data_IF_413754928211
#
_entry.id   IF_413754928211
#
_cell.length_a   1.000
_cell.length_b   1.000
_cell.length_c   1.000
_cell.angle_alpha   90.00
_cell.angle_beta   90.00
_cell.angle_gamma   90.00
#
_symmetry.space_group_name_H-M   'P 1'
#
loop_
_entity.id
_entity.type
_entity.pdbx_description
1 polymer ?
#
# COMPACT_ATOMS: atom_id res chain seq x y z
N UNK A 1 -0.57 2.01 -17.63
CA UNK A 1 -1.62 1.43 -16.80
C UNK A 1 -2.83 1.90 -16.50
N UNK A 2 -4.08 0.69 -16.17
CA UNK A 2 -5.21 1.17 -15.51
C UNK A 2 -5.17 1.29 -13.94
N UNK A 3 -6.07 1.45 -13.04
CA UNK A 3 -5.98 1.50 -12.30
C UNK A 3 -5.95 -0.17 -11.41
N UNK A 4 -6.82 -0.87 -12.01
CA UNK A 4 -6.96 -2.23 -11.88
C UNK A 4 -5.48 -3.26 -11.70
N UNK A 5 -5.27 -2.84 -12.84
CA UNK A 5 -3.35 -3.53 -13.58
C UNK A 5 -2.67 -2.92 -12.03
N UNK A 6 -2.45 -1.45 -11.76
CA UNK A 6 -1.54 -1.03 -10.49
C UNK A 6 -2.33 -1.62 -9.43
N UNK A 7 -3.06 -1.92 -8.94
CA UNK A 7 -3.65 -2.68 -8.30
C UNK A 7 -2.90 -3.80 -7.86
N UNK A 8 -3.02 -4.42 -9.02
CA UNK A 8 -2.52 -6.47 -8.88
C UNK A 8 -1.35 -6.43 -8.71
N UNK A 9 -0.71 -5.10 -9.88
CA UNK A 9 0.70 -4.60 -9.38
C UNK A 9 1.36 -4.76 -7.74
N UNK A 10 0.35 -3.88 -7.08
CA UNK A 10 0.49 -3.35 -5.51
C UNK A 10 0.67 -4.79 -5.08
N UNK A 11 0.04 -5.77 -5.00
CA UNK A 11 -0.78 -7.00 -4.40
C UNK A 11 0.19 -7.90 -4.64
N UNK A 12 1.16 -8.20 -5.82
CA UNK A 12 1.83 -9.04 -5.93
C UNK A 12 2.96 -8.19 -4.99
N UNK A 13 3.63 -6.97 -5.12
CA UNK A 13 4.30 -6.44 -4.48
C UNK A 13 4.47 -6.74 -3.12
N UNK A 14 3.64 -6.63 -2.69
CA UNK A 14 3.16 -6.74 -0.94
C UNK A 14 3.46 -8.57 -0.63
N UNK A 15 3.05 -9.10 -1.49
CA UNK A 15 2.95 -10.62 -1.20
C UNK A 15 4.34 -10.87 -1.27
N UNK A 16 5.34 -10.26 -2.48
CA UNK A 16 6.83 -10.51 -2.14
C UNK A 16 7.73 -9.97 -1.43
N UNK A 17 7.21 -8.34 -0.80
CA UNK A 17 7.33 -8.42 0.23
C UNK A 17 7.67 -9.09 1.60
N UNK A 18 6.81 -10.03 1.97
CA UNK A 18 6.31 -10.25 3.10
C UNK A 18 7.32 -11.07 3.37
N UNK A 19 7.60 -11.24 4.64
CA UNK A 19 8.79 -12.30 5.73
C UNK A 19 7.96 -13.30 5.73
N UNK A 20 8.97 -14.72 6.08
CA UNK A 20 7.62 -15.38 6.84
C UNK A 20 7.29 -15.54 8.17
N UNK A 21 7.72 -14.61 8.76
CA UNK A 21 7.62 -14.61 10.34
C UNK A 21 6.83 -13.48 10.45
N UNK A 22 6.22 -12.38 9.36
CA UNK A 22 5.28 -11.47 9.79
C UNK A 22 3.75 -11.79 9.51
N UNK A 23 2.54 -10.54 9.91
CA UNK A 23 1.81 -11.24 10.00
C UNK A 23 1.39 -10.93 8.64
N UNK A 24 -0.13 -12.02 8.08
CA UNK A 24 -0.66 -11.36 6.68
C UNK A 24 -0.78 -9.94 6.28
N UNK A 25 -0.41 -9.61 5.73
CA UNK A 25 -0.12 -8.18 5.02
C UNK A 25 -1.33 -7.85 3.88
N UNK A 26 -2.18 -7.08 3.94
CA UNK A 26 -3.49 -6.71 3.00
C UNK A 26 -3.49 -5.18 2.59
N UNK A 27 -3.69 -5.10 1.89
CA UNK A 27 -4.26 -3.90 0.76
C UNK A 27 -5.54 -3.27 1.94
N UNK A 28 -5.16 -1.90 2.30
CA UNK A 28 -6.73 -1.26 2.80
C UNK A 28 -7.39 -0.71 1.51
N UNK A 29 -8.07 -1.07 0.58
CA UNK A 29 -8.69 -1.09 -0.40
C UNK A 29 -9.41 0.75 -0.15
N UNK A 30 -10.09 0.51 0.91
CA UNK A 30 -11.09 2.02 1.35
C UNK A 30 -9.92 3.02 1.45
N UNK A 31 -9.09 3.02 1.35
CA UNK A 31 -8.23 3.96 1.12
C UNK A 31 -6.84 4.21 -0.21
N UNK A 32 -7.33 3.32 -0.81
CA UNK A 32 -6.25 3.65 -2.15
C UNK A 32 -7.35 4.89 -2.86
N UNK A 33 -5.64 5.73 -3.31
CA UNK A 33 -5.96 6.90 -3.89
C UNK A 33 -5.43 6.93 -5.49
N UNK A 34 -5.64 7.99 -6.35
CA UNK A 34 -5.05 8.18 -7.60
C UNK A 34 -4.71 9.31 -7.71
N UNK A 35 -3.34 9.34 -7.45
CA UNK A 35 -2.92 11.48 -7.54
C UNK A 35 -1.57 11.52 -8.19
N UNK A 36 -1.71 12.58 -9.09
CA UNK A 36 -1.03 12.84 -10.04
C UNK A 36 -0.15 11.86 -11.04
N UNK A 37 -1.16 10.92 -11.37
CA UNK A 37 -0.15 9.77 -12.05
C UNK A 37 0.43 8.43 -10.90
N UNK A 38 0.04 8.60 -9.59
CA UNK A 38 0.81 7.36 -9.06
C UNK A 38 -1.05 6.78 -8.06
N UNK A 39 -0.91 5.73 -8.52
CA UNK A 39 -1.40 5.29 -7.14
C UNK A 39 -1.04 4.73 -5.85
N UNK A 40 -2.10 5.51 -4.92
CA UNK A 40 -1.45 5.44 -3.13
C UNK A 40 -2.12 4.07 -2.74
N UNK A 41 -1.15 3.22 -2.41
CA UNK A 41 -2.19 1.47 -2.18
C UNK A 41 -1.76 1.76 -0.63
N UNK A 42 -2.77 1.65 0.45
CA UNK A 42 -1.93 1.53 1.57
C UNK A 42 -2.18 0.17 1.82
N UNK A 43 -1.91 -0.23 2.95
CA UNK A 43 -1.60 -1.76 3.70
C UNK A 43 -1.25 -1.95 5.16
N UNK A 44 -2.01 -2.90 5.49
CA UNK A 44 -1.72 -2.94 6.89
C UNK A 44 -1.77 -4.44 7.11
N UNK A 45 -1.86 -5.12 8.41
CA UNK A 45 -2.03 -6.24 9.22
C UNK A 45 -3.58 -6.76 8.68
N UNK A 46 -3.85 -8.00 7.98
CA UNK A 46 -5.12 -8.33 7.67
C UNK A 46 -5.92 -8.64 9.15
N UNK A 47 -5.44 -8.69 10.59
CA UNK A 47 -6.12 -8.73 11.27
C UNK A 47 -6.99 -6.74 11.64
N UNK A 48 -5.85 -5.51 11.59
CA UNK A 48 -6.34 -4.36 11.88
C UNK A 48 -7.61 -4.49 10.77
N UNK A 49 -7.34 -4.59 9.35
CA UNK A 49 -8.37 -4.24 8.47
C UNK A 49 -9.35 -4.45 8.58
N UNK A 50 -9.37 -5.54 9.47
CA UNK A 50 -10.97 -6.18 9.72
C UNK A 50 -11.81 -5.62 10.93
N UNK A 51 -10.48 -5.58 12.20
CA UNK A 51 -10.88 -5.34 13.70
C UNK A 51 -10.90 -3.42 13.53
N UNK A 52 -10.03 -2.90 12.79
CA UNK A 52 -9.95 -1.37 12.69
C UNK A 52 -9.65 -1.20 14.34
N UNK A 53 -9.25 -1.93 15.19
CA UNK A 53 -8.61 -1.91 16.55
C UNK A 53 -7.13 -1.33 16.54
N UNK A 54 -6.68 -0.11 16.75
CA UNK A 54 -5.39 0.21 17.06
C UNK A 54 -4.19 -0.44 17.62
N UNK A 55 -4.67 -1.48 18.09
CA UNK A 55 -3.82 -2.12 18.89
C UNK A 55 -3.28 -3.11 18.14
N UNK A 56 -3.79 -3.95 16.91
CA UNK A 56 -3.42 -4.54 16.01
C UNK A 56 -2.87 -4.07 15.13
N UNK A 57 -2.75 -2.88 14.86
CA UNK A 57 -2.45 -1.48 13.35
C UNK A 57 -0.70 -1.42 13.83
N UNK A 58 -0.02 -2.12 12.63
CA UNK A 58 1.15 -2.07 12.03
C UNK A 58 1.64 -0.72 12.47
N UNK A 59 2.82 -0.15 12.79
CA UNK A 59 3.17 0.94 12.69
C UNK A 59 4.38 0.88 11.50
N UNK A 60 4.79 2.23 11.18
CA UNK A 60 5.64 2.36 10.27
C UNK A 60 5.13 1.61 8.52
N UNK A 61 4.20 1.53 8.05
CA UNK A 61 3.35 0.66 6.95
C UNK A 61 3.33 1.72 6.36
N UNK A 62 4.50 1.93 5.40
CA UNK A 62 4.09 3.05 4.39
C UNK A 62 4.04 2.29 2.97
N UNK A 63 2.56 2.91 2.39
CA UNK A 63 1.85 2.86 1.37
C UNK A 63 2.80 2.40 0.24
N UNK A 64 2.83 1.82 -1.27
CA UNK A 64 3.04 1.16 -2.14
C UNK A 64 2.56 2.46 -3.24
N UNK A 65 3.47 2.48 -3.65
CA UNK A 65 3.60 3.64 -4.70
C UNK A 65 3.38 3.10 -6.39
N UNK A 66 2.55 3.37 -7.01
CA UNK A 66 2.65 2.36 -8.13
C UNK A 66 2.03 3.77 -9.51
N UNK A 67 3.65 3.97 -9.94
CA UNK A 67 3.55 5.08 -11.19
C UNK A 67 2.59 4.19 -12.41
N UNK A 68 1.57 5.06 -13.04
CA UNK A 68 0.35 4.51 -13.77
C UNK A 68 1.56 4.79 -15.14
N UNK A 69 1.86 5.56 -15.75
CA UNK A 69 2.79 5.55 -16.77
C UNK A 69 3.60 4.42 -16.76
N UNK A 70 4.60 4.21 -16.22
CA UNK A 70 6.03 3.81 -16.02
C UNK A 70 6.05 2.00 -15.65
N UNK A 71 4.39 1.61 -14.43
CA UNK A 71 4.56 0.49 -13.82
C UNK A 71 5.12 0.43 -13.03
N UNK A 72 6.01 1.33 -12.35
CA UNK A 72 7.10 0.79 -11.26
C UNK A 72 6.25 1.04 -10.23
N UNK A 73 6.82 -0.09 -9.44
CA UNK A 73 6.21 -0.15 -7.75
C UNK A 73 7.38 -0.13 -6.76
N UNK A 74 7.07 0.59 -5.53
CA UNK A 74 7.64 0.46 -4.71
C UNK A 74 6.61 1.03 -3.63
N UNK A 75 7.77 0.99 -2.20
CA UNK A 75 7.45 1.39 -0.96
C UNK A 75 7.32 2.76 -0.89
N UNK A 76 6.49 3.57 -0.80
CA UNK A 76 6.75 4.72 -0.30
C UNK A 76 7.83 5.17 1.17
N UNK A 77 8.33 6.42 0.65
CA UNK A 77 9.58 6.84 1.39
C UNK A 77 9.54 7.99 2.20
N UNK A 78 10.41 8.81 3.36
CA UNK A 78 9.67 9.23 3.91
C UNK A 78 9.86 10.79 3.19
N UNK A 79 10.44 11.27 2.38
CA UNK A 79 10.43 11.99 1.19
C UNK A 79 8.77 11.88 0.33
N UNK A 80 8.14 11.12 0.76
CA UNK A 80 7.32 10.48 -0.48
C UNK A 80 5.70 11.49 0.53
N UNK A 81 6.02 12.14 1.99
CA UNK A 81 4.95 12.30 2.45
C UNK A 81 4.41 13.68 2.36
N UNK A 82 4.88 14.29 1.40
CA UNK A 82 3.61 15.20 0.98
C UNK A 82 2.22 14.71 0.47
N UNK A 83 2.63 13.44 -0.77
CA UNK A 83 1.56 12.92 -1.34
C UNK A 83 -0.03 12.77 -0.34
N UNK A 84 0.61 12.37 0.74
CA UNK A 84 -0.79 12.01 1.25
C UNK A 84 -1.44 12.87 3.02
N UNK A 85 -1.19 13.80 2.82
CA UNK A 85 -1.33 14.94 3.79
C UNK A 85 -2.06 16.45 3.16
N UNK A 86 -3.01 15.79 2.58
CA UNK A 86 -3.97 16.63 2.24
C UNK A 86 -5.51 16.65 2.29
#
# INVERSE_FOLDING_TARGET
MNQEEALRAAEKFLEASRNSGEPELKIDYGLVEEKGGILIVPYNSAQYLTTRNVRDMLLDCWPILVELDSGSVRFGELGDRPLWNE
#
